data_IF_560265493995
#
_entry.id   IF_560265493995
#
_cell.length_a   1.000
_cell.length_b   1.000
_cell.length_c   1.000
_cell.angle_alpha   90.00
_cell.angle_beta   90.00
_cell.angle_gamma   90.00
#
_symmetry.space_group_name_H-M   'P 1'
#
loop_
_entity.id
_entity.type
_entity.pdbx_description
1 polymer ?
#
# COMPACT_ATOMS: atom_id res chain seq x y z
N UNK A 1 -28.57 -42.39 -55.90
CA UNK A 1 -28.96 -42.98 -54.27
C UNK A 1 -27.50 -42.84 -53.52
N UNK A 2 -26.06 -43.29 -54.33
CA UNK A 2 -24.68 -42.96 -53.97
C UNK A 2 -24.28 -41.94 -54.01
N UNK A 3 -24.24 -41.12 -55.21
CA UNK A 3 -24.21 -39.35 -54.79
C UNK A 3 -24.66 -38.80 -54.19
N UNK A 4 -25.79 -38.74 -53.88
CA UNK A 4 -26.56 -37.79 -52.77
C UNK A 4 -25.79 -38.05 -51.31
N UNK A 5 -25.43 -38.83 -51.00
CA UNK A 5 -24.42 -39.20 -49.85
C UNK A 5 -23.54 -38.82 -49.47
N UNK A 6 -23.03 -39.12 -50.57
CA UNK A 6 -21.36 -38.32 -50.92
C UNK A 6 -21.28 -36.28 -50.42
N UNK A 7 -22.35 -35.63 -51.00
CA UNK A 7 -21.89 -35.05 -51.42
C UNK A 7 -22.59 -34.41 -49.59
N UNK A 8 -23.78 -34.84 -48.84
CA UNK A 8 -24.18 -34.42 -47.39
C UNK A 8 -22.48 -34.38 -46.60
N UNK A 9 -22.26 -35.71 -46.84
CA UNK A 9 -20.44 -35.83 -45.98
C UNK A 9 -19.91 -34.85 -46.32
N UNK A 10 -19.87 -34.08 -47.51
CA UNK A 10 -18.68 -33.56 -47.80
C UNK A 10 -19.42 -32.32 -47.40
N UNK A 11 -20.81 -31.55 -47.19
CA UNK A 11 -20.58 -30.58 -46.30
C UNK A 11 -20.90 -30.79 -45.23
N UNK A 12 -21.31 -32.05 -44.16
CA UNK A 12 -20.81 -31.70 -42.81
C UNK A 12 -19.70 -31.49 -42.87
N UNK A 13 -18.72 -32.43 -43.11
CA UNK A 13 -16.98 -32.26 -43.01
C UNK A 13 -16.49 -31.01 -43.06
N UNK A 14 -16.96 -30.00 -44.06
CA UNK A 14 -16.54 -28.74 -44.89
C UNK A 14 -17.05 -27.77 -43.10
N UNK A 15 -18.44 -28.14 -42.46
CA UNK A 15 -19.18 -27.28 -41.84
C UNK A 15 -18.40 -27.36 -40.53
N UNK A 16 -17.69 -28.96 -39.92
CA UNK A 16 -17.24 -29.10 -38.88
C UNK A 16 -15.38 -28.76 -38.85
N UNK A 17 -15.03 -28.50 -40.02
CA UNK A 17 -13.85 -27.99 -40.32
C UNK A 17 -13.87 -26.18 -40.18
N UNK A 18 -15.05 -25.67 -40.47
CA UNK A 18 -15.27 -24.37 -40.66
C UNK A 18 -15.42 -23.93 -39.13
N UNK A 19 -16.55 -24.63 -38.12
CA UNK A 19 -16.85 -24.92 -36.56
C UNK A 19 -15.41 -25.09 -36.03
N UNK A 20 -14.11 -25.90 -36.25
CA UNK A 20 -13.15 -26.49 -35.58
C UNK A 20 -11.92 -24.96 -35.89
N UNK A 21 -12.45 -24.43 -36.84
CA UNK A 21 -11.73 -22.77 -37.20
C UNK A 21 -12.02 -21.42 -36.39
N UNK A 22 -13.52 -21.54 -36.55
CA UNK A 22 -13.82 -20.49 -35.33
C UNK A 22 -13.81 -21.09 -33.96
N UNK A 23 -13.41 -22.16 -33.42
CA UNK A 23 -12.95 -22.48 -31.95
C UNK A 23 -11.89 -21.94 -32.03
N UNK A 24 -10.84 -22.69 -32.82
CA UNK A 24 -9.58 -22.31 -32.72
C UNK A 24 -9.27 -20.96 -32.43
N UNK A 25 -10.08 -19.64 -33.05
CA UNK A 25 -9.97 -18.28 -33.20
C UNK A 25 -9.86 -17.93 -32.02
N UNK A 26 -11.23 -18.42 -31.56
CA UNK A 26 -12.01 -18.05 -29.50
C UNK A 26 -10.70 -18.89 -28.65
N UNK A 27 -10.31 -19.75 -29.04
CA UNK A 27 -9.40 -20.31 -28.17
C UNK A 27 -8.12 -19.60 -28.02
N UNK A 28 -7.53 -19.18 -29.46
CA UNK A 28 -6.34 -18.01 -28.83
C UNK A 28 -6.99 -16.53 -28.81
N UNK A 29 -7.79 -16.00 -29.29
CA UNK A 29 -8.59 -14.67 -28.41
C UNK A 29 -8.55 -14.41 -26.96
N UNK A 30 -9.03 -15.76 -26.20
CA UNK A 30 -9.16 -15.80 -24.38
C UNK A 30 -7.98 -16.51 -24.35
N UNK A 31 -6.76 -16.77 -24.84
CA UNK A 31 -5.51 -16.94 -24.37
C UNK A 31 -4.87 -15.06 -24.53
N UNK A 32 -4.77 -14.96 -25.24
CA UNK A 32 -4.24 -13.25 -25.81
C UNK A 32 -5.16 -13.00 -25.05
N UNK A 33 -6.49 -12.70 -24.38
CA UNK A 33 -6.84 -12.19 -23.32
C UNK A 33 -6.93 -12.48 -22.13
N UNK A 34 -6.36 -13.30 -21.84
CA UNK A 34 -6.07 -13.67 -20.79
C UNK A 34 -4.41 -13.39 -20.36
N UNK A 35 -3.50 -13.81 -21.27
CA UNK A 35 -1.66 -13.26 -20.92
C UNK A 35 -2.17 -11.64 -21.15
N UNK A 36 -2.70 -11.09 -21.56
CA UNK A 36 -2.39 -9.19 -21.30
C UNK A 36 -3.00 -9.07 -20.16
N UNK A 37 -4.21 -9.26 -19.10
CA UNK A 37 -4.78 -9.47 -17.61
C UNK A 37 -3.85 -9.70 -17.54
N UNK A 38 -3.32 -10.72 -17.15
CA UNK A 38 -2.21 -11.49 -16.26
C UNK A 38 -0.90 -9.78 -16.49
N UNK A 39 -0.03 -9.51 -17.75
CA UNK A 39 0.38 -8.64 -17.73
C UNK A 39 0.35 -7.53 -17.02
N UNK A 40 -0.95 -7.22 -17.74
CA UNK A 40 -1.44 -5.78 -16.82
C UNK A 40 -1.94 -5.60 -15.10
N UNK A 41 -2.40 -6.64 -14.72
CA UNK A 41 -2.29 -7.04 -13.49
C UNK A 41 -1.39 -6.33 -12.55
N UNK A 42 0.21 -7.73 -13.15
CA UNK A 42 1.53 -7.35 -12.46
C UNK A 42 2.00 -6.00 -13.04
N UNK A 43 2.25 -5.23 -14.30
CA UNK A 43 2.25 -4.04 -14.25
C UNK A 43 1.34 -3.33 -13.30
N UNK A 44 0.18 -2.86 -13.04
CA UNK A 44 -0.27 -2.32 -11.73
C UNK A 44 0.06 -2.65 -10.52
N UNK A 45 0.50 -3.69 -10.07
CA UNK A 45 1.09 -4.25 -8.58
C UNK A 45 2.52 -3.42 -8.41
N UNK A 46 3.15 -3.34 -9.02
CA UNK A 46 4.72 -2.71 -9.41
C UNK A 46 4.69 -1.53 -9.32
N UNK A 47 3.63 -0.90 -9.94
CA UNK A 47 3.33 0.65 -10.42
C UNK A 47 2.52 1.52 -8.43
N UNK A 48 1.49 0.57 -8.16
CA UNK A 48 1.30 0.72 -6.88
C UNK A 48 2.22 1.06 -6.08
N UNK A 49 3.18 -0.87 -6.06
CA UNK A 49 4.57 -0.79 -4.81
C UNK A 49 5.29 0.24 -4.61
N UNK A 50 5.65 0.90 -6.32
CA UNK A 50 6.69 2.04 -6.09
C UNK A 50 6.17 2.94 -5.64
N UNK A 51 5.03 3.81 -5.90
CA UNK A 51 4.38 4.41 -5.39
C UNK A 51 4.04 4.47 -3.86
N UNK A 52 3.47 3.45 -3.40
CA UNK A 52 3.83 2.94 -1.78
C UNK A 52 4.80 3.29 -1.04
N UNK A 53 6.14 2.92 -1.85
CA UNK A 53 7.64 2.41 -1.10
C UNK A 53 7.87 3.70 -1.55
N UNK A 54 7.69 4.85 -2.09
CA UNK A 54 8.49 6.42 -2.65
C UNK A 54 7.43 7.34 -1.65
N UNK A 55 6.58 7.20 -1.25
CA UNK A 55 5.45 7.99 -0.23
C UNK A 55 5.58 7.36 1.20
N UNK A 56 6.03 5.88 1.26
CA UNK A 56 6.21 5.66 2.88
C UNK A 56 8.03 6.33 3.28
N UNK A 57 8.87 6.32 1.84
CA UNK A 57 9.98 6.54 2.55
C UNK A 57 10.32 8.16 2.41
N UNK A 58 9.24 8.87 1.90
CA UNK A 58 9.04 10.66 2.57
C UNK A 58 8.73 10.39 3.84
N UNK A 59 7.60 9.87 4.07
CA UNK A 59 7.03 9.83 5.27
C UNK A 59 8.12 9.23 6.57
N UNK A 60 9.18 8.33 5.98
CA UNK A 60 10.04 7.95 7.46
C UNK A 60 10.96 8.60 7.15
N UNK A 61 11.36 9.68 6.47
CA UNK A 61 12.63 10.37 6.62
C UNK A 61 12.16 11.60 7.43
N UNK A 62 11.21 12.23 7.24
CA UNK A 62 10.33 13.11 7.61
C UNK A 62 9.94 13.10 9.47
N UNK A 63 9.44 11.69 9.76
CA UNK A 63 9.24 11.18 11.43
C UNK A 63 10.69 11.30 12.00
N UNK A 64 11.66 10.55 11.16
CA UNK A 64 12.60 10.59 11.93
C UNK A 64 13.85 11.28 11.37
N UNK A 65 13.52 12.24 11.52
CA UNK A 65 14.37 13.52 11.26
C UNK A 65 15.51 13.05 10.21
N UNK A 66 15.52 12.27 9.29
CA UNK A 66 16.29 12.37 7.94
C UNK A 66 17.37 10.96 8.88
N UNK A 67 16.91 10.02 9.69
CA UNK A 67 17.63 9.61 10.18
C UNK A 67 17.53 7.72 9.07
N UNK A 68 16.30 7.88 9.04
CA UNK A 68 16.01 6.88 7.87
C UNK A 68 15.49 7.47 6.23
N UNK A 69 16.20 7.16 4.77
CA UNK A 69 16.08 7.91 3.93
C UNK A 69 14.50 6.92 3.08
N UNK A 70 14.71 5.59 3.73
CA UNK A 70 13.67 4.74 2.67
C UNK A 70 13.78 3.89 3.23
N UNK A 71 11.90 3.11 3.08
CA UNK A 71 11.75 1.63 3.18
C UNK A 71 12.07 1.05 1.84
N UNK A 72 12.54 0.07 2.19
CA UNK A 72 12.85 -1.03 0.91
C UNK A 72 12.10 -2.18 0.68
N UNK A 73 11.16 -2.24 0.42
CA UNK A 73 10.19 -3.49 0.30
C UNK A 73 10.26 -4.66 -1.27
N UNK A 74 11.07 -6.05 -0.39
CA UNK A 74 10.96 -6.82 -1.57
C UNK A 74 10.12 -7.02 -2.25
N UNK A 75 9.72 -8.22 -3.41
CA UNK A 75 8.52 -9.22 -4.18
C UNK A 75 7.85 -9.98 -3.17
N UNK A 76 9.10 -10.09 -2.06
CA UNK A 76 8.20 -11.22 -0.72
C UNK A 76 8.09 -10.23 0.32
N UNK A 77 7.37 -9.05 0.71
CA UNK A 77 7.67 -8.31 1.43
C UNK A 77 7.78 -8.10 2.62
N UNK A 78 9.86 -8.32 2.46
CA UNK A 78 10.82 -8.26 2.93
C UNK A 78 11.31 -6.73 3.55
N UNK A 79 11.16 -6.15 4.42
CA UNK A 79 11.43 -4.61 4.62
C UNK A 79 13.19 -4.47 4.82
N UNK A 80 13.23 -3.44 4.77
CA UNK A 80 14.65 -2.70 4.71
C UNK A 80 14.62 -1.47 5.17
N UNK A 81 15.25 -0.98 6.06
CA UNK A 81 15.68 0.51 5.99
C UNK A 81 16.90 1.43 5.54
N UNK A 82 17.23 2.00 4.86
CA UNK A 82 18.07 2.56 3.67
C UNK A 82 18.41 3.57 4.81
N UNK A 83 19.54 3.91 5.42
CA UNK A 83 19.98 5.19 6.43
C UNK A 83 21.11 6.07 5.61
N UNK A 84 20.81 5.92 4.32
CA UNK A 84 22.10 6.81 3.82
C UNK A 84 23.61 5.46 3.42
N UNK A 85 24.11 4.72 4.51
CA UNK A 85 25.41 4.50 4.33
C UNK A 85 24.84 2.72 4.15
N UNK A 86 24.01 2.03 4.71
CA UNK A 86 23.53 0.56 5.00
C UNK A 86 22.11 0.41 4.68
N UNK A 87 21.55 -0.75 4.37
CA UNK A 87 20.47 -1.52 4.34
C UNK A 87 20.20 -2.03 5.89
N UNK A 88 19.42 -1.87 6.71
CA UNK A 88 19.14 -2.44 8.32
C UNK A 88 17.45 -3.46 8.00
N UNK A 89 17.54 -4.60 7.90
CA UNK A 89 16.20 -5.61 8.06
C UNK A 89 15.50 -4.45 9.27
N UNK A 90 14.60 -5.07 8.87
CA UNK A 90 13.48 -4.39 10.26
C UNK A 90 13.43 -5.02 11.54
N UNK A 91 13.80 -6.35 11.23
CA UNK A 91 14.25 -7.23 12.52
C UNK A 91 15.06 -6.67 13.62
N UNK A 92 16.09 -5.84 12.98
CA UNK A 92 17.17 -5.46 13.66
C UNK A 92 17.12 -3.77 14.10
N UNK A 93 15.63 -3.44 14.43
CA UNK A 93 15.61 -2.07 14.15
C UNK A 93 14.86 -1.94 15.70
N UNK A 94 14.70 -1.32 16.82
CA UNK A 94 13.97 -0.86 17.98
C UNK A 94 12.34 -1.26 17.32
N UNK A 95 11.87 -1.51 18.52
CA UNK A 95 9.85 -1.62 18.27
C UNK A 95 10.02 -0.56 17.76
N UNK A 96 10.03 0.90 18.60
CA UNK A 96 9.57 2.13 17.93
C UNK A 96 9.91 2.51 16.86
N UNK A 97 11.03 2.23 16.47
CA UNK A 97 10.96 2.24 14.85
C UNK A 97 10.35 1.74 13.97
N UNK A 98 10.22 0.60 14.06
CA UNK A 98 9.51 -0.96 13.36
C UNK A 98 7.71 0.01 13.49
N UNK A 99 7.49 0.34 14.65
CA UNK A 99 5.97 1.29 14.28
C UNK A 99 5.98 2.54 14.16
N UNK A 100 6.77 3.43 13.68
CA UNK A 100 7.11 4.29 12.89
C UNK A 100 7.48 3.68 11.25
N UNK A 101 8.09 2.59 10.74
CA UNK A 101 7.82 2.27 9.63
C UNK A 101 6.29 1.78 9.12
N UNK A 102 5.47 1.16 10.48
CA UNK A 102 4.15 0.54 9.90
C UNK A 102 3.12 1.82 9.68
N UNK A 103 3.67 3.32 10.67
CA UNK A 103 3.12 4.32 10.28
C UNK A 103 3.04 5.10 9.16
N UNK A 104 4.18 4.53 8.42
CA UNK A 104 4.31 5.56 7.46
C UNK A 104 4.20 4.84 6.29
N UNK A 105 3.75 3.70 6.47
CA UNK A 105 3.18 2.59 4.93
C UNK A 105 2.02 3.06 5.17
N UNK A 106 1.16 2.97 6.92
CA UNK A 106 -0.46 3.11 6.25
C UNK A 106 -0.50 4.83 5.94
N UNK A 107 -0.08 5.80 6.04
CA UNK A 107 -0.23 7.09 5.68
C UNK A 107 0.24 7.06 4.17
N UNK A 108 1.09 6.39 3.93
CA UNK A 108 1.92 6.29 2.27
C UNK A 108 0.43 5.73 1.11
N UNK A 109 -0.78 4.29 2.09
CA UNK A 109 -1.33 3.65 1.53
C UNK A 109 -2.67 4.31 1.56
N UNK A 110 -2.81 5.43 2.23
CA UNK A 110 -4.08 6.23 2.77
C UNK A 110 -3.64 7.41 1.38
N UNK A 111 -2.87 7.81 1.13
CA UNK A 111 -2.61 8.56 -0.18
C UNK A 111 -2.55 8.11 -1.05
N UNK A 112 -2.49 6.44 -1.50
CA UNK A 112 -2.05 6.23 -2.69
C UNK A 112 -3.53 6.07 -2.90
N UNK A 113 -4.26 5.39 -1.97
CA UNK A 113 -5.34 4.29 -2.23
C UNK A 113 -7.48 5.35 -2.17
N UNK A 114 -6.59 6.72 -1.52
CA UNK A 114 -7.90 7.66 -1.50
C UNK A 114 -7.70 8.79 -2.02
N UNK A 115 -8.08 9.72 -2.88
CA UNK A 115 -8.53 10.45 -3.54
C UNK A 115 -9.02 11.81 -2.67
N UNK A 116 -10.06 11.93 -1.46
CA UNK A 116 -10.27 12.57 -0.88
C UNK A 116 -9.73 12.82 0.09
N UNK A 117 -9.71 13.69 1.16
CA UNK A 117 -8.76 13.65 2.76
C UNK A 117 -9.50 13.01 3.40
N UNK A 118 -9.41 12.21 4.08
CA UNK A 118 -10.49 11.19 4.94
C UNK A 118 -9.50 11.35 6.34
N UNK A 119 -10.08 12.03 7.46
CA UNK A 119 -9.87 12.04 9.26
C UNK A 119 -8.87 10.27 9.42
N UNK A 120 -7.60 10.99 10.40
CA UNK A 120 -6.74 9.87 10.25
C UNK A 120 -7.02 9.80 12.34
N UNK A 121 -7.48 8.22 12.15
CA UNK A 121 -7.87 7.93 13.55
C UNK A 121 -6.54 7.35 14.30
N UNK A 122 -6.35 7.70 15.29
CA UNK A 122 -4.85 6.97 16.27
C UNK A 122 -5.39 6.80 17.35
N UNK A 123 -5.19 5.01 17.61
CA UNK A 123 -5.96 4.72 18.94
C UNK A 123 -4.58 3.84 19.56
N UNK A 124 -3.76 4.65 20.63
CA UNK A 124 -2.89 4.10 21.39
C UNK A 124 -1.98 4.14 20.56
N UNK A 125 -1.28 4.55 19.31
CA UNK A 125 -0.62 4.40 18.39
C UNK A 125 1.15 4.42 18.97
N UNK A 126 1.27 5.19 19.83
CA UNK A 126 2.67 5.76 19.60
C UNK A 126 3.17 5.15 21.64
N UNK A 127 2.11 4.01 21.83
CA UNK A 127 3.01 3.48 22.98
C UNK A 127 4.26 3.21 23.07
N UNK A 128 4.78 2.50 22.16
CA UNK A 128 6.37 2.14 22.16
C UNK A 128 7.21 3.47 21.29
N UNK A 129 6.93 4.41 21.51
CA UNK A 129 7.99 5.49 21.36
C UNK A 129 8.44 5.84 22.18
N UNK A 130 9.80 6.53 22.25
CA UNK A 130 10.78 7.67 22.99
C UNK A 130 10.02 9.01 22.88
N UNK A 131 10.31 10.21 24.02
CA UNK A 131 10.22 11.19 23.76
C UNK A 131 10.72 12.01 22.25
N UNK A 132 11.55 11.74 21.80
CA UNK A 132 12.19 12.66 20.59
C UNK A 132 11.41 11.61 19.35
N UNK A 133 11.19 10.92 19.16
CA UNK A 133 10.39 10.15 18.49
C UNK A 133 8.78 10.80 18.05
N UNK A 134 7.90 10.15 19.25
CA UNK A 134 7.04 11.22 19.31
C UNK A 134 7.06 12.62 19.36
N UNK A 135 7.79 13.82 19.27
CA UNK A 135 8.03 14.93 18.97
C UNK A 135 7.99 14.90 17.77
N UNK A 136 8.76 14.54 17.16
CA UNK A 136 9.09 14.22 15.53
C UNK A 136 8.26 14.41 14.83
N UNK A 137 7.40 12.98 15.64
CA UNK A 137 5.75 12.57 14.46
C UNK A 137 4.68 13.34 14.90
N UNK A 138 4.25 13.61 15.99
CA UNK A 138 3.63 14.64 16.42
C UNK A 138 3.24 16.21 15.75
N UNK A 139 4.94 16.46 15.61
CA UNK A 139 4.99 17.94 14.95
C UNK A 139 5.03 17.51 13.58
N UNK A 140 5.34 16.26 12.63
CA UNK A 140 4.50 16.12 11.26
C UNK A 140 3.40 16.11 10.89
N UNK A 141 2.93 14.99 12.05
CA UNK A 141 1.34 14.73 11.79
C UNK A 141 0.35 16.55 12.08
N UNK A 142 0.99 17.23 12.56
CA UNK A 142 0.12 18.74 12.73
C UNK A 142 0.28 19.60 11.36
N UNK A 143 1.58 19.07 10.68
CA UNK A 143 1.88 19.61 9.75
C UNK A 143 1.28 19.28 8.39
N UNK A 144 0.69 17.79 8.46
CA UNK A 144 0.10 17.33 6.86
C UNK A 144 -1.58 17.99 6.71
N UNK A 145 -1.37 19.06 7.19
CA UNK A 145 -3.29 19.56 6.69
C UNK A 145 -4.03 18.58 7.49
N UNK A 146 -4.58 17.49 7.46
CA UNK A 146 -5.19 16.36 8.28
C UNK A 146 -6.06 16.80 9.63
N UNK A 147 -7.31 16.53 9.75
CA UNK A 147 -7.72 16.19 10.97
C UNK A 147 -7.64 14.73 11.01
N UNK A 148 -7.02 14.89 12.36
CA UNK A 148 -6.18 13.96 13.50
C UNK A 148 -6.87 13.70 14.52
N UNK A 149 -7.70 12.66 14.95
CA UNK A 149 -8.23 11.87 16.09
C UNK A 149 -7.06 11.36 16.71
N UNK A 150 -6.60 11.74 18.13
CA UNK A 150 -5.83 10.64 18.77
C UNK A 150 -6.38 10.11 19.94
N UNK A 151 -6.29 9.14 20.14
CA UNK A 151 -6.94 8.27 21.50
C UNK A 151 -5.97 7.84 21.96
N UNK A 152 -5.37 8.10 23.01
CA UNK A 152 -5.21 7.91 24.27
C UNK A 152 -4.65 7.99 25.74
N UNK A 153 -4.28 6.71 26.23
CA UNK A 153 -4.70 6.74 28.27
C UNK A 153 -3.20 7.70 28.29
N UNK A 154 -2.23 8.25 27.68
CA UNK A 154 -0.91 8.46 28.53
C UNK A 154 -0.97 10.49 28.41
N UNK A 155 -0.37 10.71 29.11
CA UNK A 155 -0.17 12.70 29.37
C UNK A 155 0.58 12.81 28.77
N UNK A 156 1.78 12.40 28.16
CA UNK A 156 2.83 12.91 27.36
C UNK A 156 2.59 13.55 26.18
N UNK A 157 1.40 12.85 25.65
CA UNK A 157 1.11 13.17 24.00
C UNK A 157 0.83 14.70 24.42
N UNK A 158 0.02 15.35 24.94
CA UNK A 158 -0.40 16.53 25.19
C UNK A 158 0.38 17.21 26.09
N UNK A 159 1.21 16.81 26.36
CA UNK A 159 2.21 17.48 27.29
C UNK A 159 3.28 18.08 26.18
N UNK A 160 3.82 17.17 25.14
CA UNK A 160 4.43 17.64 24.11
C UNK A 160 3.79 18.25 23.92
N UNK A 161 2.33 17.77 22.63
CA UNK A 161 1.54 19.14 21.91
C UNK A 161 1.83 20.38 22.52
N UNK A 162 1.34 20.90 23.93
CA UNK A 162 1.52 21.87 24.97
C UNK A 162 3.03 22.64 24.12
N UNK A 163 3.76 21.80 24.80
CA UNK A 163 5.74 22.51 24.89
C UNK A 163 6.12 22.58 23.43
N UNK A 164 5.29 22.18 22.49
CA UNK A 164 5.77 22.52 21.05
C UNK A 164 4.67 23.24 20.23
N UNK A 165 3.62 24.30 21.12
CA UNK A 165 2.99 25.32 20.78
C UNK A 165 1.68 24.66 19.36
N UNK A 166 1.38 23.34 19.42
CA UNK A 166 0.88 23.00 18.32
C UNK A 166 -0.86 22.90 18.79
N UNK A 167 -1.35 23.58 18.17
CA UNK A 167 -2.97 24.00 18.38
C UNK A 167 -3.81 22.38 18.84
N UNK A 168 -4.44 22.15 19.65
CA UNK A 168 -5.53 20.86 19.82
C UNK A 168 -7.01 21.25 20.48
N UNK A 169 -7.47 20.24 20.67
CA UNK A 169 -8.55 19.89 21.32
C UNK A 169 -8.61 18.95 22.40
N UNK A 170 -8.71 19.31 23.01
CA UNK A 170 -8.54 18.04 24.43
C UNK A 170 -9.93 17.66 24.74
N UNK A 171 -10.44 16.42 25.22
CA UNK A 171 -11.42 15.97 25.79
C UNK A 171 -11.17 14.77 26.55
N UNK A 172 -10.97 14.96 27.63
CA UNK A 172 -11.35 13.67 28.83
C UNK A 172 -12.83 12.52 28.51
N UNK A 173 -12.39 11.10 28.67
CA UNK A 173 -13.19 10.37 28.27
C UNK A 173 -13.51 9.52 29.68
N UNK A 174 -14.10 9.87 30.62
CA UNK A 174 -14.51 9.21 31.93
C UNK A 174 -15.41 7.85 31.38
N UNK A 175 -14.99 6.46 32.00
CA UNK A 175 -16.23 5.67 32.37
C UNK A 175 -17.03 5.95 33.21
N UNK A 176 -18.12 5.89 32.80
CA UNK A 176 -19.35 5.87 33.72
C UNK A 176 -19.45 4.25 34.35
#
# INVERSE_FOLDING_TARGET
>A
IEHSNLEEYLEELQNGSQKNKEWERKQQALDMASKKLIELSLQMQRSLGSNLNEKASEIICEITDGKYEKILIDENLHMELWNGERKIPLNRVSRGTIEQVYLALRMAAARVLHVEEMPLILDDTFVFYDEKRLESTLKWLAKSGKQILLFTCQKREQEILEKAGIKFSYKEISHR
#
